data_IF_616957879941
#
_entry.id   IF_616957879941
#
_cell.length_a   1.000
_cell.length_b   1.000
_cell.length_c   1.000
_cell.angle_alpha   90.00
_cell.angle_beta   90.00
_cell.angle_gamma   90.00
#
_symmetry.space_group_name_H-M   'P 1'
#
loop_
_entity.id
_entity.type
_entity.pdbx_description
1 polymer ?
#
# COMPACT_ATOMS: atom_id res chain seq x y z
N UNK A 1 -13.52 34.04 22.38
CA UNK A 1 -13.54 34.37 20.74
C UNK A 1 -13.53 33.32 19.64
N UNK A 2 -14.75 32.54 19.36
CA UNK A 2 -14.73 31.42 18.18
C UNK A 2 -13.94 31.77 17.27
N UNK A 3 -12.37 31.13 16.95
CA UNK A 3 -11.40 31.62 15.64
C UNK A 3 -12.91 31.11 14.62
N UNK A 4 -13.31 32.28 13.57
CA UNK A 4 -14.34 31.38 12.81
C UNK A 4 -13.20 30.47 11.55
N UNK A 5 -13.50 29.02 11.76
CA UNK A 5 -12.70 28.26 11.34
C UNK A 5 -13.32 28.17 9.50
N UNK A 6 -12.04 28.49 8.70
CA UNK A 6 -12.50 29.22 7.68
C UNK A 6 -11.78 27.59 6.40
N UNK A 7 -12.47 27.12 6.03
CA UNK A 7 -12.14 25.98 5.46
C UNK A 7 -11.75 26.09 4.22
N UNK A 8 -9.75 25.39 3.94
CA UNK A 8 -9.16 25.50 2.96
C UNK A 8 -10.02 25.48 1.73
N UNK A 9 -9.50 25.80 0.86
CA UNK A 9 -9.57 25.63 -0.49
C UNK A 9 -8.88 24.88 -1.62
N UNK A 10 -9.16 24.20 -2.48
CA UNK A 10 -8.57 22.76 -3.09
C UNK A 10 -6.90 22.95 -2.86
N UNK A 11 -6.94 24.58 -3.48
CA UNK A 11 -5.72 24.46 -3.87
C UNK A 11 -4.65 25.14 -2.35
N UNK A 12 -5.46 25.60 -1.38
CA UNK A 12 -4.35 25.54 -0.17
C UNK A 12 -4.25 24.36 0.49
N UNK A 13 -5.36 23.83 0.44
CA UNK A 13 -5.40 21.91 0.61
C UNK A 13 -3.82 21.34 -0.14
N UNK A 14 -3.83 21.38 -1.50
CA UNK A 14 -2.62 20.94 -1.97
C UNK A 14 -1.37 21.56 -1.76
N UNK A 15 -1.23 22.87 -1.22
CA UNK A 15 -0.15 23.85 -0.97
C UNK A 15 0.00 22.34 0.37
N UNK A 16 -0.62 22.84 1.11
CA UNK A 16 -0.42 22.26 2.69
C UNK A 16 0.07 20.96 2.82
N UNK A 17 -0.71 19.63 1.88
CA UNK A 17 -0.24 18.61 1.50
C UNK A 17 1.34 18.67 0.96
N UNK A 18 1.46 19.30 0.19
CA UNK A 18 3.29 19.41 -0.30
C UNK A 18 4.32 20.20 0.87
N UNK A 19 3.84 20.90 1.73
CA UNK A 19 4.42 21.17 2.54
C UNK A 19 5.32 19.78 3.66
N UNK A 20 4.14 19.07 4.11
CA UNK A 20 3.91 17.68 4.92
C UNK A 20 4.46 16.43 3.97
N UNK A 21 4.69 16.81 2.68
CA UNK A 21 5.38 15.69 2.11
C UNK A 21 6.85 15.87 1.77
N UNK A 22 7.42 17.38 1.57
CA UNK A 22 8.10 18.02 1.55
C UNK A 22 9.18 17.62 2.87
N UNK A 23 8.58 18.07 4.16
CA UNK A 23 8.79 18.00 5.54
C UNK A 23 9.57 16.35 5.82
N UNK A 24 8.17 14.84 5.41
CA UNK A 24 8.68 13.83 5.36
C UNK A 24 10.00 13.24 4.24
N UNK A 25 10.23 13.25 3.05
CA UNK A 25 10.94 13.14 2.31
C UNK A 25 12.56 14.04 2.60
N UNK A 26 12.13 15.06 3.22
CA UNK A 26 13.75 16.02 3.26
C UNK A 26 14.59 15.52 3.82
N UNK A 27 16.03 15.59 3.70
CA UNK A 27 17.21 14.45 4.25
C UNK A 27 17.29 15.67 5.53
N UNK A 28 17.41 17.21 5.20
CA UNK A 28 17.81 18.45 6.15
C UNK A 28 16.76 18.53 6.84
N UNK A 29 17.12 18.82 8.18
CA UNK A 29 16.46 19.22 9.38
C UNK A 29 16.16 20.48 9.24
N UNK A 30 16.95 21.16 8.81
CA UNK A 30 16.46 22.86 8.42
C UNK A 30 15.14 23.36 7.63
N UNK A 31 15.24 22.08 6.68
CA UNK A 31 13.96 22.39 5.68
C UNK A 31 12.65 21.25 6.29
N UNK A 32 13.30 20.34 7.10
CA UNK A 32 12.00 19.71 7.68
C UNK A 32 11.24 20.41 8.39
N UNK A 33 12.07 21.34 9.14
CA UNK A 33 11.75 22.12 10.36
C UNK A 33 10.92 23.49 9.82
N UNK A 34 11.17 24.08 8.39
CA UNK A 34 10.99 25.20 7.78
C UNK A 34 9.18 24.93 7.22
N UNK A 35 8.99 23.39 6.44
CA UNK A 35 8.13 23.21 5.70
C UNK A 35 7.06 23.12 6.84
N UNK A 36 7.59 22.19 8.17
CA UNK A 36 6.40 22.23 9.32
C UNK A 36 6.03 23.26 9.46
N UNK A 37 6.81 24.53 10.21
CA UNK A 37 6.39 25.72 10.57
C UNK A 37 6.12 26.37 8.98
N UNK A 38 5.83 26.37 8.05
CA UNK A 38 4.90 26.61 7.10
C UNK A 38 3.84 26.17 7.06
N UNK A 39 3.71 25.28 7.03
CA UNK A 39 2.39 23.96 6.93
C UNK A 39 1.33 24.73 8.11
N UNK A 40 1.82 25.01 9.45
CA UNK A 40 1.40 25.64 11.03
C UNK A 40 1.10 26.65 10.58
N UNK A 41 1.69 27.84 9.98
CA UNK A 41 1.55 29.38 9.48
C UNK A 41 -0.14 28.90 8.95
N UNK A 42 -0.10 28.27 7.44
CA UNK A 42 -0.94 28.05 7.09
C UNK A 42 -2.37 27.86 7.20
N UNK A 43 -2.30 26.57 8.59
CA UNK A 43 -3.57 26.15 9.25
C UNK A 43 -4.32 27.27 9.61
N UNK A 44 -3.01 28.44 10.95
CA UNK A 44 -3.20 29.29 11.53
C UNK A 44 -4.09 30.42 10.84
N UNK A 45 -4.00 30.67 9.94
CA UNK A 45 -4.15 31.53 9.09
C UNK A 45 -5.48 31.23 8.54
N UNK A 46 -5.95 29.82 8.78
CA UNK A 46 -7.58 29.60 8.92
C UNK A 46 -8.06 29.29 9.95
N UNK A 47 -7.40 29.79 10.88
CA UNK A 47 -8.43 29.24 12.38
C UNK A 47 -8.03 27.23 12.46
N UNK A 48 -7.01 26.69 12.00
CA UNK A 48 -7.00 25.43 11.71
C UNK A 48 -6.25 25.24 12.51
N UNK A 49 -5.81 23.83 13.39
CA UNK A 49 -4.81 23.21 13.89
C UNK A 49 -4.33 22.56 12.92
N UNK A 50 -3.00 22.28 13.01
CA UNK A 50 -2.19 21.33 11.70
C UNK A 50 -3.07 19.78 11.45
N UNK A 51 -3.73 19.31 12.54
CA UNK A 51 -3.77 18.10 12.20
C UNK A 51 -5.38 18.04 12.06
N UNK A 52 -6.13 19.61 12.27
CA UNK A 52 -7.26 19.58 11.43
C UNK A 52 -7.78 19.75 9.92
N UNK A 53 -6.02 20.72 9.56
CA UNK A 53 -5.77 20.75 8.10
C UNK A 53 -5.30 20.06 7.60
N UNK A 54 -4.92 18.83 7.98
CA UNK A 54 -4.39 17.37 7.44
C UNK A 54 -5.60 16.34 7.00
N UNK A 55 -6.78 16.49 7.97
CA UNK A 55 -7.86 15.87 8.04
C UNK A 55 -8.76 15.66 6.41
N UNK A 56 -8.66 14.69 6.01
CA UNK A 56 -9.68 14.54 5.00
C UNK A 56 -10.92 15.30 4.79
N UNK A 57 -11.53 15.72 4.00
CA UNK A 57 -12.79 17.16 4.02
C UNK A 57 -13.85 16.56 4.24
N UNK A 58 -14.29 15.32 4.39
CA UNK A 58 -15.07 14.12 4.73
C UNK A 58 -15.53 13.31 5.97
N UNK A 59 -14.54 13.59 7.08
CA UNK A 59 -14.55 12.73 8.15
C UNK A 59 -15.08 13.96 9.28
N UNK A 60 -16.04 13.12 9.45
CA UNK A 60 -16.84 13.14 11.03
C UNK A 60 -15.96 12.51 11.30
N UNK A 61 -15.65 12.85 12.54
CA UNK A 61 -14.50 11.64 13.30
C UNK A 61 -14.43 10.05 12.83
N UNK A 62 -14.01 9.37 12.94
CA UNK A 62 -13.70 8.39 11.60
C UNK A 62 -14.07 7.12 13.13
N UNK A 63 -14.76 6.60 13.79
CA UNK A 63 -15.45 5.44 14.01
C UNK A 63 -14.03 4.94 14.27
N UNK A 64 -13.24 4.64 15.39
CA UNK A 64 -12.42 4.46 15.66
C UNK A 64 -12.28 3.43 15.31
N UNK A 65 -11.11 3.33 14.54
CA UNK A 65 -10.72 2.10 13.58
C UNK A 65 -9.89 1.21 14.82
N UNK A 66 -10.61 -0.01 15.09
CA UNK A 66 -10.30 -1.00 15.96
C UNK A 66 -9.26 -1.27 15.48
N UNK A 67 -7.90 -1.58 16.04
CA UNK A 67 -6.92 -1.32 14.88
C UNK A 67 -6.99 -3.18 14.85
N UNK A 68 -6.73 -3.57 13.68
CA UNK A 68 -6.97 -4.82 13.11
C UNK A 68 -6.32 -5.68 14.50
N UNK A 69 -6.55 -6.63 15.65
CA UNK A 69 -5.54 -7.18 16.53
C UNK A 69 -4.62 -7.72 15.50
N UNK A 70 -3.40 -7.57 16.00
CA UNK A 70 -2.37 -8.34 15.46
C UNK A 70 -2.45 -9.84 14.98
N UNK A 71 -2.43 -10.14 13.97
CA UNK A 71 -2.53 -11.54 13.63
C UNK A 71 -1.48 -12.31 14.79
N UNK A 72 -2.46 -13.61 15.10
CA UNK A 72 -1.85 -14.58 15.86
C UNK A 72 -0.42 -14.85 15.38
N UNK A 73 0.17 -15.23 16.46
CA UNK A 73 1.37 -16.70 15.55
C UNK A 73 0.71 -17.51 14.84
N UNK A 74 -1.11 -18.18 15.19
CA UNK A 74 -1.36 -19.23 14.57
C UNK A 74 -1.88 -19.12 13.46
N UNK A 75 -2.40 -17.55 13.13
CA UNK A 75 -2.74 -17.36 12.12
C UNK A 75 -1.93 -17.22 11.20
N UNK A 76 -0.85 -16.18 11.30
CA UNK A 76 0.42 -16.12 10.36
C UNK A 76 0.79 -17.24 9.86
N UNK A 77 0.80 -18.56 10.96
CA UNK A 77 1.23 -20.01 10.21
C UNK A 77 0.19 -20.67 9.45
N UNK A 78 -0.92 -20.44 9.34
CA UNK A 78 -2.21 -20.93 8.88
C UNK A 78 -2.60 -20.34 7.05
N UNK A 79 -2.30 -18.96 7.40
CA UNK A 79 -1.68 -18.51 5.80
C UNK A 79 -0.55 -18.69 5.40
N UNK A 80 0.56 -18.95 6.07
CA UNK A 80 2.06 -19.28 5.07
C UNK A 80 1.38 -21.02 5.03
N UNK A 81 0.80 -21.78 5.51
CA UNK A 81 0.57 -22.74 4.93
C UNK A 81 -0.53 -23.09 3.82
N UNK A 82 -1.40 -21.98 3.89
CA UNK A 82 -1.96 -22.14 2.42
C UNK A 82 -1.39 -21.28 1.35
N UNK A 83 -0.68 -20.55 1.47
CA UNK A 83 0.40 -20.23 0.33
C UNK A 83 0.88 -21.06 -0.08
N UNK A 84 1.91 -21.94 1.00
CA UNK A 84 2.86 -22.88 0.31
C UNK A 84 1.92 -23.58 -0.34
N UNK A 85 0.84 -24.22 0.11
CA UNK A 85 -0.10 -25.63 -0.83
C UNK A 85 -0.56 -24.95 -2.24
N UNK A 86 -0.62 -23.89 -1.95
CA UNK A 86 -0.84 -23.01 -3.12
C UNK A 86 -0.22 -23.15 -4.73
N UNK A 87 1.33 -22.97 -3.96
CA UNK A 87 2.64 -22.72 -5.05
C UNK A 87 2.88 -23.92 -4.82
N UNK A 88 2.72 -25.15 -4.14
CA UNK A 88 3.06 -26.69 -4.56
C UNK A 88 1.75 -27.31 -5.73
N UNK A 89 0.36 -26.86 -5.40
CA UNK A 89 -0.30 -27.35 -6.84
C UNK A 89 -0.04 -26.89 -7.95
N UNK A 90 0.19 -25.41 -7.91
CA UNK A 90 0.96 -24.76 -9.27
C UNK A 90 2.40 -25.91 -9.81
N UNK A 91 3.52 -26.08 -8.75
CA UNK A 91 4.14 -26.87 -9.70
C UNK A 91 3.75 -28.28 -9.76
N UNK A 92 2.86 -28.87 -9.13
CA UNK A 92 2.55 -30.22 -9.84
C UNK A 92 1.42 -29.83 -11.03
N UNK A 93 1.08 -28.73 -11.58
CA UNK A 93 0.56 -28.83 -12.71
C UNK A 93 1.64 -28.49 -13.78
N UNK A 94 2.47 -27.64 -13.20
CA UNK A 94 3.50 -27.61 -14.43
C UNK A 94 4.64 -29.03 -14.85
N UNK A 95 4.39 -29.50 -13.29
CA UNK A 95 5.25 -30.92 -14.18
C UNK A 95 4.58 -32.17 -14.85
N UNK A 96 3.06 -31.72 -14.72
CA UNK A 96 2.07 -33.14 -15.43
C UNK A 96 1.89 -32.23 -17.27
N UNK A 97 2.12 -30.99 -17.15
CA UNK A 97 2.22 -30.46 -18.36
C UNK A 97 3.25 -30.72 -19.34
N UNK A 98 4.11 -30.62 -18.51
CA UNK A 98 5.10 -30.77 -19.19
C UNK A 98 6.01 -32.45 -19.55
N UNK A 99 5.71 -33.26 -18.57
CA UNK A 99 5.39 -35.08 -18.99
C UNK A 99 4.41 -35.13 -20.15
N UNK A 100 3.59 -34.69 -20.10
CA UNK A 100 2.16 -34.87 -21.51
C UNK A 100 2.95 -34.29 -23.02
N UNK A 101 3.42 -33.41 -22.30
CA UNK A 101 4.24 -32.53 -23.64
C UNK A 101 5.51 -33.74 -24.49
N UNK A 102 6.09 -34.27 -23.11
CA UNK A 102 7.69 -34.84 -23.35
C UNK A 102 7.14 -36.24 -23.90
N UNK A 103 5.78 -36.67 -23.60
CA UNK A 103 5.13 -37.91 -24.05
C UNK A 103 4.21 -37.70 -25.24
N UNK A 104 3.90 -36.57 -25.40
CA UNK A 104 3.50 -35.97 -26.88
C UNK A 104 4.48 -36.31 -27.92
N UNK A 105 6.06 -35.58 -27.55
CA UNK A 105 6.70 -35.70 -28.51
C UNK A 105 7.46 -36.61 -28.85
N UNK A 106 7.61 -37.76 -27.57
CA UNK A 106 7.73 -38.90 -27.71
C UNK A 106 7.32 -39.69 -29.30
N UNK A 107 5.82 -39.84 -29.04
CA UNK A 107 5.32 -40.80 -29.51
C UNK A 107 5.10 -40.13 -30.99
N UNK A 108 5.56 -38.59 -31.55
CA UNK A 108 5.25 -38.05 -32.78
C UNK A 108 6.62 -39.22 -32.90
N UNK A 109 8.00 -38.78 -32.48
CA UNK A 109 8.83 -39.35 -32.76
C UNK A 109 8.91 -40.91 -33.73
N UNK A 110 8.08 -41.45 -32.78
CA UNK A 110 8.06 -42.54 -32.94
C UNK A 110 7.34 -42.97 -34.30
N UNK A 111 6.17 -42.43 -34.37
CA UNK A 111 5.42 -41.89 -35.50
C UNK A 111 5.79 -41.67 -36.74
N UNK A 112 7.04 -40.91 -36.66
CA UNK A 112 7.58 -40.94 -38.15
C UNK A 112 8.86 -41.65 -38.05
N UNK A 113 9.14 -42.95 -36.72
CA UNK A 113 10.40 -43.46 -37.19
C UNK A 113 11.58 -43.09 -36.65
N UNK A 114 11.73 -41.59 -36.23
CA UNK A 114 13.03 -41.18 -35.56
C UNK A 114 12.94 -41.69 -34.31
N UNK A 115 12.73 -42.81 -33.73
CA UNK A 115 12.91 -42.86 -32.42
C UNK A 115 14.22 -44.24 -32.19
N UNK A 116 14.98 -44.60 -33.55
CA UNK A 116 15.93 -44.97 -33.53
C UNK A 116 17.30 -44.49 -33.57
#
# INVERSE_FOLDING_TARGET
>A
MDAAHTPFSEAQRERFHALLKLAAESTFEGERKNALAAADRLASQHGMTMDEAAAPPDMAAPPRLVRPATPTERELRQAAAHEFSGVVNLMDHFVDDDKKRREEALQEAYERGLDS
#
